data_IF_231059756634
#
_entry.id   IF_231059756634
#
_cell.length_a   1.000
_cell.length_b   1.000
_cell.length_c   1.000
_cell.angle_alpha   90.00
_cell.angle_beta   90.00
_cell.angle_gamma   90.00
#
_symmetry.space_group_name_H-M   'P 1'
#
loop_
_entity.id
_entity.type
_entity.pdbx_description
1 polymer ?
#
# COMPACT_ATOMS: atom_id res chain seq x y z
N UNK A 1 0.12 -7.96 -19.60
CA UNK A 1 1.17 -8.67 -18.55
C UNK A 1 1.34 -7.21 -17.56
N UNK A 2 1.05 -7.82 -16.00
CA UNK A 2 0.60 -6.68 -14.76
C UNK A 2 3.07 -6.57 -14.81
N UNK A 3 3.12 -5.44 -15.13
CA UNK A 3 4.42 -4.78 -14.82
C UNK A 3 4.76 -4.26 -13.57
N UNK A 4 6.19 -4.02 -12.88
CA UNK A 4 6.55 -3.79 -11.83
C UNK A 4 6.25 -2.58 -11.67
N UNK A 5 6.16 -1.54 -13.01
CA UNK A 5 5.35 -0.21 -12.95
C UNK A 5 3.78 -0.51 -12.50
N UNK A 6 3.17 -1.02 -13.00
CA UNK A 6 1.69 -1.20 -12.79
C UNK A 6 1.41 -0.99 -11.67
N UNK A 7 2.40 -2.48 -10.98
CA UNK A 7 2.08 -2.33 -9.62
C UNK A 7 2.40 -1.18 -8.71
N UNK A 8 3.14 -0.60 -9.29
CA UNK A 8 4.21 0.75 -8.37
C UNK A 8 2.62 2.06 -8.82
N UNK A 9 2.28 2.37 -9.46
CA UNK A 9 0.83 3.14 -10.17
C UNK A 9 -0.18 2.75 -9.24
N UNK A 10 -0.59 1.50 -8.99
CA UNK A 10 -1.01 0.91 -7.45
C UNK A 10 -0.88 1.24 -6.44
N UNK A 11 0.05 1.29 -6.06
CA UNK A 11 0.65 1.76 -4.49
C UNK A 11 0.60 2.75 -4.36
N UNK A 12 1.14 3.70 -5.37
CA UNK A 12 0.96 4.89 -5.84
C UNK A 12 -0.66 5.51 -5.26
N UNK A 13 -1.37 4.91 -5.75
CA UNK A 13 -2.45 5.28 -6.19
C UNK A 13 -3.43 4.92 -4.61
N UNK A 14 -3.05 3.74 -3.81
CA UNK A 14 -4.02 3.23 -2.91
C UNK A 14 -2.91 4.70 -1.95
N UNK A 15 -1.39 4.91 -1.65
CA UNK A 15 -1.04 5.41 -0.74
C UNK A 15 -1.56 6.85 -0.83
N UNK A 16 -1.57 7.49 -1.83
CA UNK A 16 -2.39 8.72 -2.02
C UNK A 16 -3.40 9.13 -1.44
N UNK A 17 -4.51 7.95 -2.29
CA UNK A 17 -5.60 7.83 -1.24
C UNK A 17 -6.23 7.52 -0.07
N UNK A 18 -4.85 7.11 0.50
CA UNK A 18 -5.09 6.83 2.03
C UNK A 18 -4.56 8.32 2.91
N UNK A 19 -3.31 8.87 2.40
CA UNK A 19 -2.81 9.86 2.58
C UNK A 19 -4.04 11.47 2.13
N UNK A 20 -5.16 10.95 1.57
CA UNK A 20 -5.81 12.50 1.07
C UNK A 20 -7.14 11.59 1.75
N UNK A 21 -7.38 10.58 1.92
CA UNK A 21 -9.21 10.23 2.73
C UNK A 21 -9.02 9.58 3.86
N UNK A 22 -7.44 9.15 4.24
CA UNK A 22 -7.47 8.77 6.10
C UNK A 22 -6.00 8.68 6.05
N UNK A 23 -5.78 9.94 6.96
CA UNK A 23 -4.90 10.94 7.33
C UNK A 23 -4.27 10.28 8.52
N UNK A 24 -5.29 9.63 8.86
CA UNK A 24 -4.84 8.73 9.84
C UNK A 24 -3.87 7.39 9.41
N UNK A 25 -4.03 6.75 8.92
CA UNK A 25 -3.38 5.76 8.21
C UNK A 25 -2.04 6.27 7.50
N UNK A 26 -2.11 7.80 6.93
CA UNK A 26 -0.78 8.01 6.61
C UNK A 26 0.09 8.10 7.09
N UNK A 27 0.28 8.07 8.56
CA UNK A 27 1.09 7.93 9.67
C UNK A 27 1.63 6.42 9.65
N UNK A 28 1.40 5.74 9.17
CA UNK A 28 1.82 4.73 9.16
C UNK A 28 2.31 4.31 7.44
N UNK A 29 1.98 4.83 6.88
CA UNK A 29 2.81 5.12 5.40
C UNK A 29 4.08 5.65 5.86
N UNK A 30 4.37 6.97 6.26
CA UNK A 30 5.36 7.38 7.00
C UNK A 30 6.36 6.00 7.42
N UNK A 31 6.31 5.56 8.56
CA UNK A 31 7.04 4.81 9.13
C UNK A 31 6.94 3.38 9.04
N UNK A 32 6.20 3.02 7.22
CA UNK A 32 6.71 2.45 6.24
C UNK A 32 7.59 2.90 5.42
N UNK A 33 8.60 2.99 5.51
CA UNK A 33 9.55 3.24 3.93
C UNK A 33 9.26 2.08 3.07
N UNK A 34 8.80 2.62 1.71
CA UNK A 34 8.63 2.67 0.31
C UNK A 34 9.64 1.76 0.13
N UNK A 35 9.69 0.08 0.10
CA UNK A 35 11.09 -0.60 -0.18
C UNK A 35 12.18 -0.31 -1.35
N UNK A 36 12.67 0.64 -1.45
CA UNK A 36 13.45 0.94 -2.47
C UNK A 36 13.63 0.08 -3.42
N UNK A 37 12.98 -0.33 -4.56
CA UNK A 37 13.41 -0.91 -5.79
C UNK A 37 15.32 -1.70 -5.76
N UNK A 38 15.24 -2.85 -4.98
CA UNK A 38 16.58 -3.31 -5.92
C UNK A 38 17.10 -3.40 -7.20
N UNK A 39 17.69 -2.85 -7.69
CA UNK A 39 18.08 -2.75 -9.42
C UNK A 39 18.62 -4.17 -9.58
N UNK A 40 19.41 -4.59 -8.38
CA UNK A 40 19.62 -6.15 -9.22
C UNK A 40 18.57 -7.08 -9.11
N UNK A 41 17.51 -6.93 -8.49
CA UNK A 41 17.00 -8.60 -8.60
C UNK A 41 15.04 -7.62 -9.11
N UNK A 42 14.88 -7.60 -10.21
CA UNK A 42 13.48 -7.26 -10.21
C UNK A 42 12.48 -8.37 -9.76
N UNK A 43 12.87 -9.07 -10.30
CA UNK A 43 11.61 -10.62 -9.64
C UNK A 43 11.37 -10.07 -8.47
N UNK A 44 12.20 -9.87 -7.27
CA UNK A 44 12.24 -9.43 -6.10
C UNK A 44 11.92 -8.05 -6.01
N UNK A 45 11.83 -7.44 -6.61
CA UNK A 45 11.31 -5.82 -6.92
C UNK A 45 9.75 -6.26 -6.69
N UNK A 46 9.42 -6.91 -7.93
CA UNK A 46 7.80 -7.33 -8.01
C UNK A 46 7.48 -7.55 -7.22
N UNK A 47 7.37 -9.16 -6.30
CA UNK A 47 7.41 -9.30 -5.21
C UNK A 47 7.12 -8.22 -3.86
N UNK A 48 8.14 -7.65 -3.94
CA UNK A 48 8.16 -6.31 -2.52
C UNK A 48 7.14 -5.99 -3.08
N UNK A 49 6.94 -5.03 -4.07
CA UNK A 49 5.90 -4.45 -4.17
C UNK A 49 4.19 -5.06 -4.10
N UNK A 50 3.72 -6.00 -4.43
CA UNK A 50 2.58 -6.72 -4.34
C UNK A 50 3.01 -6.95 -2.79
N UNK A 51 3.53 -7.63 -2.24
CA UNK A 51 3.40 -7.73 -0.97
C UNK A 51 2.82 -6.28 0.14
N UNK A 52 3.77 -5.28 -0.76
CA UNK A 52 3.60 -3.86 0.05
C UNK A 52 2.02 -3.29 -0.10
N UNK A 53 1.76 -3.64 -1.64
CA UNK A 53 0.29 -3.40 -2.18
C UNK A 53 -0.21 -4.04 -1.17
N UNK A 54 -0.63 -5.49 -0.92
CA UNK A 54 -1.02 -6.26 -0.26
C UNK A 54 -1.47 -5.22 1.27
N UNK A 55 -0.10 -5.16 1.71
CA UNK A 55 -0.52 -4.95 2.96
C UNK A 55 -1.01 -3.19 3.55
N UNK A 56 -0.63 -2.60 2.75
CA UNK A 56 -1.21 -1.30 2.66
C UNK A 56 -2.89 -1.97 2.08
N UNK A 57 -3.86 -2.08 1.15
CA UNK A 57 -4.29 -3.09 0.73
C UNK A 57 -5.73 -3.56 1.89
N UNK A 58 -4.80 -4.25 2.80
CA UNK A 58 -4.99 -4.71 3.77
C UNK A 58 -5.74 -4.00 5.47
N UNK A 59 -4.46 -3.01 5.44
CA UNK A 59 -4.61 -2.41 6.57
C UNK A 59 -5.49 -0.98 6.03
N UNK A 60 -6.27 -0.10 4.90
CA UNK A 60 -6.63 0.14 4.25
C UNK A 60 -8.06 -0.44 4.99
N UNK A 61 -8.45 -1.74 4.48
CA UNK A 61 -10.03 -2.49 4.05
C UNK A 61 -10.59 -3.09 6.34
N UNK A 62 -9.28 -2.95 6.65
CA UNK A 62 -9.24 -3.26 8.27
C UNK A 62 -9.90 -1.95 8.92
N UNK A 63 -9.12 -1.21 8.30
CA UNK A 63 -9.64 0.55 9.08
C UNK A 63 -11.06 0.57 8.65
N UNK A 64 -11.31 0.31 7.80
CA UNK A 64 -12.90 0.34 6.45
C UNK A 64 -14.04 -0.28 7.44
N UNK A 65 -13.47 -1.77 7.79
CA UNK A 65 -14.19 -2.66 8.33
C UNK A 65 -14.52 -2.46 9.85
N UNK A 66 -13.29 -1.39 10.48
CA UNK A 66 -13.68 -1.56 12.19
C UNK A 66 -14.09 -0.03 12.06
N UNK A 67 -14.63 0.76 11.10
CA UNK A 67 -15.14 1.93 10.70
C UNK A 67 -16.77 1.44 10.74
N UNK A 68 -16.93 0.76 9.95
CA UNK A 68 -18.51 0.19 10.04
C UNK A 68 -18.62 -0.83 10.61
N UNK A 69 -18.12 -1.51 11.59
CA UNK A 69 -18.28 -2.39 12.81
C UNK A 69 -18.94 -1.69 13.89
N UNK A 70 -18.03 -0.10 14.07
CA UNK A 70 -18.48 0.72 15.25
C UNK A 70 -20.05 1.02 15.33
N UNK A 71 -20.95 1.11 14.24
CA UNK A 71 -21.73 1.86 13.99
C UNK A 71 -23.16 0.62 14.45
N UNK A 72 -22.65 -0.08 14.54
CA UNK A 72 -23.91 -1.25 15.49
C UNK A 72 -24.28 -1.47 16.03
#
# INVERSE_FOLDING_TARGET
METEKDLNEKILKITLKIKDQYPELSKYLEEMPVTIPDKKDPEITLKKLRTYYESLYSLLNKYILEQSVKND
#
